data_IF_158292411329
#
_entry.id   IF_158292411329
#
_cell.length_a   1.000
_cell.length_b   1.000
_cell.length_c   1.000
_cell.angle_alpha   90.00
_cell.angle_beta   90.00
_cell.angle_gamma   90.00
#
_symmetry.space_group_name_H-M   'P 1'
#
loop_
_entity.id
_entity.type
_entity.pdbx_description
1 polymer ?
#
# COMPACT_ATOMS: atom_id res chain seq x y z
N UNK A 1 0.34 41.17 -19.53
CA UNK A 1 0.34 41.10 -18.17
C UNK A 1 1.75 40.73 -17.74
N UNK A 2 2.38 41.56 -17.02
CA UNK A 2 4.07 41.22 -16.90
C UNK A 2 4.22 39.56 -16.21
N UNK A 3 5.31 38.94 -16.55
CA UNK A 3 5.51 37.66 -16.09
C UNK A 3 5.38 37.17 -14.61
N UNK A 4 5.52 38.08 -13.88
CA UNK A 4 6.30 38.44 -12.50
C UNK A 4 4.18 38.36 -11.61
N UNK A 5 3.66 39.14 -12.55
CA UNK A 5 2.37 39.22 -11.51
C UNK A 5 1.78 38.07 -11.74
N UNK A 6 2.02 37.18 -13.29
CA UNK A 6 1.33 36.45 -13.40
C UNK A 6 1.81 35.28 -13.15
N UNK A 7 3.04 34.97 -12.58
CA UNK A 7 3.75 33.75 -11.45
C UNK A 7 3.04 34.02 -10.36
N UNK A 8 2.64 35.26 -9.75
CA UNK A 8 2.07 35.55 -8.64
C UNK A 8 0.88 35.14 -8.45
N UNK A 9 -0.50 35.30 -9.14
CA UNK A 9 -1.71 34.88 -9.50
C UNK A 9 -1.35 33.18 -9.09
N UNK A 10 -0.86 32.60 -10.42
CA UNK A 10 -0.20 31.03 -10.41
C UNK A 10 0.10 30.24 -8.79
N UNK A 11 0.89 31.05 -8.54
CA UNK A 11 1.44 30.39 -7.31
C UNK A 11 0.03 30.27 -5.95
N UNK A 12 -1.34 31.24 -6.21
CA UNK A 12 -2.44 31.25 -5.15
C UNK A 12 -3.54 30.03 -6.22
N UNK A 13 -3.21 29.96 -7.18
CA UNK A 13 -4.29 28.93 -7.89
C UNK A 13 -4.08 27.51 -7.56
N UNK A 14 -5.12 26.69 -6.37
CA UNK A 14 -5.20 25.69 -6.95
C UNK A 14 -5.06 24.75 -7.80
N UNK A 15 -4.01 23.00 -7.47
CA UNK A 15 -4.13 22.21 -8.46
C UNK A 15 -5.17 22.20 -9.69
N UNK A 16 -6.32 22.06 -9.48
CA UNK A 16 -7.26 21.94 -10.29
C UNK A 16 -7.50 23.44 -11.14
N UNK A 17 -7.46 24.40 -10.74
CA UNK A 17 -7.60 25.47 -11.20
C UNK A 17 -6.56 25.97 -12.73
N UNK A 18 -5.28 25.66 -11.61
CA UNK A 18 -4.31 25.90 -12.21
C UNK A 18 -4.12 24.98 -13.55
N UNK A 19 -4.52 23.55 -13.34
CA UNK A 19 -4.57 22.58 -14.90
C UNK A 19 -5.87 23.42 -15.92
N UNK A 20 -7.06 24.09 -14.80
CA UNK A 20 -7.87 24.67 -15.99
C UNK A 20 -7.46 25.67 -16.79
N UNK A 21 -6.55 26.38 -16.22
CA UNK A 21 -6.08 27.91 -16.71
C UNK A 21 -5.10 27.63 -17.55
N UNK A 22 -4.42 26.24 -17.57
CA UNK A 22 -3.56 26.01 -18.57
C UNK A 22 -4.30 25.69 -19.55
N UNK A 23 -5.22 24.55 -19.84
CA UNK A 23 -6.20 24.05 -20.80
C UNK A 23 -7.15 25.16 -21.88
N UNK A 24 -7.66 26.40 -21.23
CA UNK A 24 -7.39 27.59 -21.83
C UNK A 24 -6.74 28.71 -22.43
N UNK A 25 -5.32 28.63 -22.02
CA UNK A 25 -4.81 29.81 -22.35
C UNK A 25 -3.01 29.01 -22.75
N UNK A 26 -3.07 29.25 -24.22
CA UNK A 26 -1.34 28.00 -25.16
C UNK A 26 -0.89 29.17 -24.31
N UNK A 27 -0.28 30.27 -24.12
CA UNK A 27 0.63 31.20 -23.72
C UNK A 27 0.91 30.88 -21.91
N UNK A 28 0.22 30.87 -21.75
CA UNK A 28 0.35 30.33 -20.08
C UNK A 28 0.30 28.70 -20.18
N UNK A 29 -0.36 28.33 -20.52
CA UNK A 29 0.62 26.81 -20.60
C UNK A 29 1.77 26.57 -20.95
N UNK A 30 2.39 27.52 -21.49
CA UNK A 30 4.28 27.34 -21.83
C UNK A 30 4.57 27.89 -20.66
N UNK A 31 4.03 29.34 -20.02
CA UNK A 31 4.90 29.28 -18.67
C UNK A 31 4.40 28.35 -17.51
N UNK A 32 3.53 27.38 -17.21
CA UNK A 32 2.88 26.85 -16.50
C UNK A 32 3.82 25.55 -16.58
N UNK A 33 4.28 24.99 -17.89
CA UNK A 33 5.14 23.98 -18.06
C UNK A 33 6.06 24.23 -18.12
N UNK A 34 6.42 25.01 -17.89
CA UNK A 34 7.90 26.03 -17.61
C UNK A 34 7.95 26.15 -16.10
N UNK A 35 7.52 26.09 -15.11
CA UNK A 35 7.79 26.06 -13.41
C UNK A 35 8.33 24.88 -13.62
N UNK A 36 9.43 25.28 -12.21
CA UNK A 36 10.15 23.90 -11.81
C UNK A 36 9.62 22.42 -11.41
N UNK A 37 8.48 22.97 -10.16
CA UNK A 37 8.03 21.75 -9.91
C UNK A 37 7.12 20.98 -10.62
N UNK A 38 6.32 21.95 -12.08
CA UNK A 38 5.46 21.13 -12.96
C UNK A 38 6.50 20.27 -13.69
N UNK A 39 7.48 20.73 -14.14
CA UNK A 39 8.78 19.96 -14.72
C UNK A 39 9.25 18.84 -14.04
N UNK A 40 9.31 18.66 -12.65
CA UNK A 40 9.64 17.47 -11.65
C UNK A 40 8.45 16.47 -12.03
N UNK A 41 7.14 17.41 -11.86
CA UNK A 41 6.06 16.45 -11.54
C UNK A 41 5.70 15.69 -12.90
N UNK A 42 6.10 15.94 -14.10
CA UNK A 42 6.05 15.76 -15.49
C UNK A 42 6.88 14.45 -15.58
N UNK A 43 8.28 14.39 -15.23
CA UNK A 43 9.39 13.79 -14.97
C UNK A 43 9.17 12.74 -14.42
N UNK A 44 8.86 12.38 -12.93
CA UNK A 44 8.73 11.50 -12.19
C UNK A 44 7.27 11.09 -11.98
N UNK A 45 6.97 9.41 -12.59
CA UNK A 45 5.73 8.91 -12.44
C UNK A 45 5.45 8.82 -11.34
N UNK A 46 5.83 8.62 -10.01
CA UNK A 46 4.84 8.62 -8.84
C UNK A 46 4.38 9.66 -8.46
N UNK A 47 4.92 11.02 -8.91
CA UNK A 47 4.48 11.95 -8.77
C UNK A 47 3.42 12.81 -9.36
N UNK A 48 3.56 12.25 -10.77
CA UNK A 48 2.70 12.80 -11.79
C UNK A 48 1.49 11.51 -11.62
N UNK A 49 1.22 10.23 -11.03
CA UNK A 49 0.34 9.64 -10.78
C UNK A 49 -0.69 10.20 -9.61
N UNK A 50 0.08 10.54 -8.65
CA UNK A 50 -0.50 11.40 -7.21
C UNK A 50 -1.17 12.50 -7.89
N UNK A 51 -0.77 13.51 -8.59
CA UNK A 51 -1.58 14.86 -9.23
C UNK A 51 -2.80 14.47 -9.95
N UNK A 52 -2.66 13.48 -11.08
CA UNK A 52 -3.96 12.50 -11.64
C UNK A 52 -4.78 11.99 -10.84
N UNK A 53 -4.31 11.30 -9.75
CA UNK A 53 -5.19 10.75 -8.40
C UNK A 53 -6.28 11.97 -7.81
N UNK A 54 -5.04 12.94 -7.67
CA UNK A 54 -5.73 14.04 -6.63
C UNK A 54 -6.80 14.58 -7.79
N UNK A 55 -6.53 15.03 -9.17
CA UNK A 55 -7.67 15.49 -9.79
C UNK A 55 -8.68 14.40 -10.28
N UNK A 56 -8.39 13.43 -9.86
CA UNK A 56 -9.62 12.92 -10.40
C UNK A 56 -10.69 12.17 -9.14
N UNK A 57 -9.98 12.25 -8.04
CA UNK A 57 -10.88 12.81 -7.01
C UNK A 57 -11.24 13.89 -6.06
N UNK A 58 -11.01 14.89 -7.44
CA UNK A 58 -11.28 16.29 -6.62
C UNK A 58 -10.91 17.03 -5.35
N UNK A 59 -9.48 16.42 -4.99
CA UNK A 59 -8.68 16.83 -3.81
C UNK A 59 -7.88 17.78 -4.37
N UNK A 60 -7.57 17.36 -5.82
CA UNK A 60 -6.84 18.88 -6.34
C UNK A 60 -7.20 20.56 -5.82
N UNK A 61 -8.54 20.67 -5.72
CA UNK A 61 -8.56 21.65 -5.39
C UNK A 61 -8.24 22.67 -4.24
N UNK A 62 -8.31 21.72 -3.34
CA UNK A 62 -8.00 22.31 -2.16
C UNK A 62 -6.13 22.32 -1.76
N UNK A 63 -5.70 21.82 -2.73
CA UNK A 63 -3.42 22.47 -2.53
C UNK A 63 -3.60 23.11 -3.68
N UNK A 64 -2.88 24.30 -3.54
CA UNK A 64 -1.52 24.72 -4.59
C UNK A 64 -0.44 24.04 -4.82
N UNK A 65 0.24 24.10 -5.92
CA UNK A 65 1.43 23.44 -6.54
C UNK A 65 2.24 23.82 -5.38
N UNK A 66 2.47 24.73 -4.48
CA UNK A 66 2.92 25.13 -2.58
C UNK A 66 2.85 24.03 -2.02
N UNK A 67 1.80 23.95 -1.89
CA UNK A 67 1.45 22.85 -0.60
C UNK A 67 2.05 21.68 -1.03
N UNK A 68 1.59 21.30 -2.26
CA UNK A 68 2.13 19.74 -2.68
C UNK A 68 3.89 19.46 -2.47
N UNK A 69 4.31 20.31 -3.11
CA UNK A 69 5.98 20.54 -3.11
C UNK A 69 6.60 20.49 -1.59
N UNK A 70 5.51 21.36 -0.94
CA UNK A 70 5.87 21.61 0.50
C UNK A 70 5.97 20.64 1.06
N UNK A 71 4.30 19.30 1.04
CA UNK A 71 4.47 17.74 1.53
C UNK A 71 5.99 17.13 1.18
N UNK A 72 5.87 17.20 -0.30
CA UNK A 72 7.24 16.35 -1.32
C UNK A 72 8.38 16.35 -0.03
N UNK A 73 8.72 17.98 0.24
CA UNK A 73 9.67 18.52 0.88
C UNK A 73 10.34 17.92 2.84
N UNK A 74 8.76 17.53 2.75
CA UNK A 74 8.77 17.18 4.70
C UNK A 74 9.12 15.81 4.58
N UNK A 75 9.91 15.39 5.57
CA UNK A 75 10.45 13.89 5.52
C UNK A 75 9.64 12.88 7.07
N UNK A 76 8.76 14.08 7.69
CA UNK A 76 8.15 13.44 9.02
C UNK A 76 7.05 13.06 8.74
N UNK A 77 6.83 12.28 9.63
CA UNK A 77 4.94 11.90 9.73
C UNK A 77 4.18 12.85 10.32
N UNK A 78 3.28 13.05 9.64
CA UNK A 78 2.46 14.13 10.23
C UNK A 78 1.32 13.53 11.51
N UNK A 79 1.18 12.56 11.65
CA UNK A 79 0.63 11.82 13.00
C UNK A 79 1.63 11.32 14.30
N UNK A 80 2.34 10.93 13.67
CA UNK A 80 3.37 10.66 14.90
C UNK A 80 4.66 11.72 15.12
N UNK A 81 4.97 12.09 14.08
CA UNK A 81 5.90 13.28 14.53
C UNK A 81 7.34 12.93 14.57
N UNK A 82 7.92 11.54 14.38
CA UNK A 82 8.78 10.44 14.55
C UNK A 82 9.79 11.39 13.43
N UNK A 83 10.83 11.55 13.55
CA UNK A 83 12.02 12.77 13.22
C UNK A 83 13.21 11.81 12.54
N UNK A 84 13.00 9.84 13.18
CA UNK A 84 13.98 8.89 13.47
C UNK A 84 13.61 8.21 12.27
N UNK A 85 12.88 8.26 11.36
CA UNK A 85 11.75 7.83 10.27
C UNK A 85 11.64 8.68 9.43
N UNK A 86 11.57 8.34 8.16
CA UNK A 86 11.28 8.88 6.66
C UNK A 86 9.66 8.80 6.55
N UNK A 87 8.22 9.50 6.37
CA UNK A 87 7.42 9.02 5.69
C UNK A 87 6.89 8.87 4.77
N UNK A 88 7.35 7.68 3.85
CA UNK A 88 7.50 7.81 1.83
C UNK A 88 6.26 7.75 1.75
N UNK A 89 5.40 7.84 2.61
CA UNK A 89 3.50 7.29 2.39
C UNK A 89 2.91 9.12 2.24
N UNK A 90 1.77 9.37 1.52
CA UNK A 90 1.15 10.44 0.95
C UNK A 90 -0.54 9.68 0.90
N UNK A 91 -1.06 10.97 2.27
CA UNK A 91 -2.33 10.93 2.11
C UNK A 91 -2.77 12.05 1.18
N UNK A 92 -3.05 11.76 -0.28
CA UNK A 92 -3.59 12.77 -1.45
C UNK A 92 -4.97 13.39 -0.72
N UNK A 93 -5.49 13.19 -0.24
CA UNK A 93 -6.67 13.97 -0.03
C UNK A 93 -6.20 14.73 1.35
N UNK A 94 -4.95 14.86 2.38
CA UNK A 94 -4.94 15.72 2.69
C UNK A 94 -3.62 16.57 2.69
N UNK A 95 -2.66 16.16 1.66
CA UNK A 95 -1.69 16.84 1.07
C UNK A 95 -0.59 16.49 1.96
N UNK A 96 -0.52 14.91 3.54
CA UNK A 96 0.37 14.97 4.05
C UNK A 96 1.17 13.80 4.29
N UNK A 97 1.84 13.89 4.41
CA UNK A 97 3.17 12.26 5.02
C UNK A 97 2.47 11.54 6.03
N UNK A 98 3.04 10.35 6.26
CA UNK A 98 2.30 9.40 6.86
C UNK A 98 3.41 8.27 7.03
N UNK A 99 4.05 7.92 7.61
CA UNK A 99 4.94 6.48 7.89
C UNK A 99 3.96 5.48 7.95
N UNK A 100 4.90 3.78 7.66
CA UNK A 100 4.39 2.89 6.98
C UNK A 100 3.37 2.23 8.48
N UNK A 101 4.30 2.43 10.02
CA UNK A 101 2.90 1.96 10.92
C UNK A 101 1.61 3.32 11.00
N UNK A 102 1.79 4.42 10.71
CA UNK A 102 0.59 5.15 10.42
C UNK A 102 -0.34 4.95 9.69
N UNK A 103 -0.01 4.86 8.36
CA UNK A 103 -0.74 4.52 7.17
C UNK A 103 -1.42 3.90 7.10
N UNK A 104 -0.77 2.08 8.16
CA UNK A 104 -1.71 0.99 8.16
C UNK A 104 -2.77 1.01 9.40
N UNK A 105 -2.76 2.07 10.05
CA UNK A 105 -3.38 2.51 11.06
C UNK A 105 -4.97 3.18 10.08
N UNK A 106 -3.85 4.36 9.68
CA UNK A 106 -4.70 5.26 8.43
C UNK A 106 -5.98 4.56 7.69
N UNK A 107 -5.06 3.63 7.12
CA UNK A 107 -5.95 2.53 5.97
C UNK A 107 -6.59 1.44 6.53
N UNK A 108 -6.86 1.38 7.72
CA UNK A 108 -7.56 0.84 8.42
C UNK A 108 -8.87 1.76 9.03
N UNK A 109 -8.39 3.26 9.54
CA UNK A 109 -9.43 4.48 9.34
C UNK A 109 -9.58 4.82 8.38
N UNK A 110 -11.20 4.08 8.60
CA UNK A 110 -12.23 4.40 7.18
C UNK A 110 -12.24 5.68 6.53
N UNK A 111 -12.59 5.85 5.56
CA UNK A 111 -12.97 6.97 4.72
C UNK A 111 -14.12 6.32 4.62
N UNK A 112 -15.16 7.70 5.75
CA UNK A 112 -16.25 7.62 5.87
C UNK A 112 -16.68 8.19 4.56
N UNK A 113 -18.15 7.81 3.66
CA UNK A 113 -18.97 8.19 3.15
C UNK A 113 -19.34 9.55 3.95
N UNK A 114 -20.00 10.68 3.18
CA UNK A 114 -20.16 11.87 4.25
C UNK A 114 -21.69 11.64 4.77
N UNK A 115 -22.49 10.92 4.07
CA UNK A 115 -23.32 10.91 4.53
C UNK A 115 -23.36 10.28 6.02
N UNK A 116 -22.52 8.94 5.93
CA UNK A 116 -22.00 8.20 7.55
C UNK A 116 -21.27 9.56 8.27
N UNK A 117 -20.47 10.04 7.63
CA UNK A 117 -20.06 11.15 8.99
C UNK A 117 -21.09 11.99 9.46
N UNK A 118 -22.02 12.26 8.67
CA UNK A 118 -23.13 14.05 8.91
C UNK A 118 -24.32 12.63 10.02
N UNK A 119 -24.33 12.07 9.66
CA UNK A 119 -25.22 11.04 10.66
C UNK A 119 -24.37 10.80 12.18
N UNK A 120 -23.31 10.44 11.81
CA UNK A 120 -22.71 9.51 13.18
C UNK A 120 -21.99 10.95 13.84
N UNK A 121 -21.36 11.74 13.32
CA UNK A 121 -20.27 12.85 13.80
C UNK A 121 -21.65 14.12 14.13
N UNK A 122 -22.92 13.92 13.27
CA UNK A 122 -23.16 15.07 13.56
C UNK A 122 -23.18 16.44 13.11
N UNK A 123 -21.99 15.99 11.56
CA UNK A 123 -21.37 16.75 10.92
C UNK A 123 -22.45 17.48 10.00
N UNK A 124 -22.55 18.70 9.27
CA UNK A 124 -23.41 18.83 8.14
C UNK A 124 -22.70 19.24 7.30
N UNK A 125 -22.33 18.15 6.35
CA UNK A 125 -21.25 18.14 5.30
C UNK A 125 -21.38 18.85 3.48
N UNK A 126 -22.93 18.61 3.60
CA UNK A 126 -23.76 19.22 2.34
C UNK A 126 -23.09 20.47 2.32
N UNK A 127 -23.06 21.36 3.27
CA UNK A 127 -22.91 22.54 3.10
C UNK A 127 -21.70 22.83 3.29
N UNK A 128 -20.83 21.58 3.37
CA UNK A 128 -19.23 21.50 3.35
C UNK A 128 -18.70 20.78 2.10
N UNK A 129 -18.83 20.98 1.18
CA UNK A 129 -18.59 20.21 -0.17
C UNK A 129 -18.03 21.12 -0.87
N UNK A 130 -16.34 20.84 -0.52
CA UNK A 130 -15.53 22.34 -0.22
C UNK A 130 -14.44 22.22 0.30
N UNK A 131 -14.17 21.55 1.74
CA UNK A 131 -13.84 21.30 2.42
C UNK A 131 -11.80 20.45 2.37
N UNK A 132 -10.87 21.40 2.69
CA UNK A 132 -9.83 20.90 2.45
C UNK A 132 -9.90 19.05 3.30
N UNK A 133 -9.61 17.92 2.71
CA UNK A 133 -9.20 16.96 2.68
C UNK A 133 -10.60 15.81 2.44
N UNK A 134 -11.86 16.44 2.13
CA UNK A 134 -13.06 15.60 1.01
C UNK A 134 -12.57 15.22 -0.08
N UNK A 135 -13.36 13.97 -0.12
CA UNK A 135 -12.93 13.45 -1.89
C UNK A 135 -13.89 13.01 -2.56
N UNK A 136 -14.07 13.37 -3.62
CA UNK A 136 -15.55 12.63 -4.38
C UNK A 136 -14.65 11.71 -5.82
N UNK A 137 -15.28 10.12 -5.27
CA UNK A 137 -14.34 9.07 -5.89
C UNK A 137 -15.55 8.27 -6.60
N UNK A 138 -15.34 7.61 -7.43
CA UNK A 138 -16.03 6.86 -8.12
C UNK A 138 -15.84 5.30 -7.76
N UNK A 139 -17.56 5.06 -7.39
CA UNK A 139 -17.60 3.68 -7.27
C UNK A 139 -17.23 3.00 -8.07
N UNK A 140 -15.86 1.84 -8.16
CA UNK A 140 -16.14 0.50 -8.48
C UNK A 140 -17.79 0.18 -9.66
N UNK A 141 -17.48 0.63 -10.68
CA UNK A 141 -18.92 -0.11 -11.22
C UNK A 141 -18.67 -1.76 -10.67
N UNK A 142 -19.75 -2.42 -10.66
CA UNK A 142 -19.57 -3.93 -10.24
C UNK A 142 -18.90 -4.64 -10.99
N UNK A 143 -18.25 -5.61 -10.99
CA UNK A 143 -17.32 -6.34 -12.19
C UNK A 143 -18.27 -7.28 -12.99
N UNK A 144 -19.45 -6.25 -13.76
CA UNK A 144 -19.85 -7.47 -14.78
C UNK A 144 -19.66 -7.26 -15.85
N UNK A 145 -18.79 -6.70 -16.35
CA UNK A 145 -18.05 -6.76 -17.66
C UNK A 145 -16.41 -6.64 -17.62
N UNK A 146 -15.83 -7.09 -16.74
CA UNK A 146 -14.33 -6.55 -16.58
C UNK A 146 -13.44 -6.71 -17.64
N UNK A 147 -13.43 -7.80 -18.63
CA UNK A 147 -12.65 -8.45 -19.76
C UNK A 147 -12.56 -7.04 -20.70
N UNK A 148 -13.99 -6.68 -21.38
CA UNK A 148 -13.63 -5.62 -22.29
C UNK A 148 -13.24 -4.58 -22.27
N UNK A 149 -12.44 -3.90 -20.99
CA UNK A 149 -12.07 -2.60 -20.99
C UNK A 149 -10.32 -1.99 -21.03
N UNK A 150 -9.97 -3.26 -20.99
CA UNK A 150 -8.30 -3.29 -21.29
C UNK A 150 -7.75 -2.66 -22.83
N UNK A 151 -8.77 -2.86 -23.28
CA UNK A 151 -8.08 -2.12 -24.47
C UNK A 151 -8.41 -0.75 -24.88
N UNK A 152 -9.51 0.09 -24.37
CA UNK A 152 -9.91 1.47 -24.50
C UNK A 152 -9.07 2.83 -23.47
N UNK A 153 -7.92 3.11 -24.22
CA UNK A 153 -7.02 4.05 -23.52
C UNK A 153 -7.95 4.92 -22.53
N UNK A 154 -7.03 5.91 -21.74
CA UNK A 154 -7.50 6.42 -20.55
C UNK A 154 -8.77 7.59 -21.06
N UNK A 155 -8.98 8.25 -21.83
CA UNK A 155 -9.88 8.84 -22.15
C UNK A 155 -11.70 8.47 -22.14
N UNK A 156 -11.89 6.96 -21.87
CA UNK A 156 -12.84 6.52 -21.72
C UNK A 156 -13.58 7.07 -20.04
N UNK A 157 -12.92 6.78 -19.07
CA UNK A 157 -12.91 7.21 -17.71
C UNK A 157 -13.93 8.79 -17.56
N UNK A 158 -13.81 9.73 -18.39
CA UNK A 158 -14.22 10.81 -17.85
C UNK A 158 -15.70 11.05 -18.29
N UNK A 159 -15.80 10.23 -19.22
CA UNK A 159 -17.24 10.39 -19.37
C UNK A 159 -18.52 9.73 -18.85
N UNK A 160 -18.44 8.90 -17.69
CA UNK A 160 -19.59 8.47 -16.96
C UNK A 160 -19.98 8.99 -15.88
N UNK A 161 -21.04 10.31 -16.58
CA UNK A 161 -22.19 10.95 -16.02
C UNK A 161 -22.85 10.48 -15.46
N UNK A 162 -22.97 10.18 -14.25
CA UNK A 162 -24.35 9.02 -13.69
C UNK A 162 -23.71 9.15 -12.28
N UNK A 163 -24.57 9.19 -11.37
CA UNK A 163 -25.14 8.62 -10.00
C UNK A 163 -23.90 8.05 -9.03
N UNK A 164 -22.78 7.74 -9.96
CA UNK A 164 -22.03 6.45 -8.89
C UNK A 164 -20.91 7.13 -7.94
N UNK A 165 -20.93 8.70 -7.85
CA UNK A 165 -19.83 9.08 -6.81
C UNK A 165 -20.15 9.27 -5.67
N UNK A 166 -19.14 8.34 -4.94
CA UNK A 166 -19.27 8.71 -3.58
C UNK A 166 -18.70 9.67 -2.94
N UNK A 167 -18.72 10.59 -2.11
CA UNK A 167 -18.43 11.84 -1.30
C UNK A 167 -17.89 11.16 -0.39
N UNK A 168 -16.52 11.41 0.05
CA UNK A 168 -15.99 10.56 1.74
C UNK A 168 -14.99 11.66 2.53
N UNK A 169 -14.89 11.33 3.13
CA UNK A 169 -13.80 11.86 4.16
C UNK A 169 -12.92 11.22 5.25
N UNK A 170 -11.39 11.54 5.31
CA UNK A 170 -10.98 10.71 6.61
C UNK A 170 -11.21 11.18 7.80
N UNK A 171 -11.82 9.85 8.26
CA UNK A 171 -12.13 9.55 9.72
C UNK A 171 -11.77 10.73 10.54
N UNK A 172 -10.43 10.70 10.50
CA UNK A 172 -9.72 11.43 11.50
C UNK A 172 -9.66 13.23 11.30
N UNK A 173 -10.22 13.62 10.02
CA UNK A 173 -11.11 15.05 9.85
C UNK A 173 -11.82 14.59 10.18
N UNK A 174 -12.95 13.81 10.31
CA UNK A 174 -14.06 13.84 10.67
C UNK A 174 -14.49 14.23 11.85
N UNK A 175 -13.33 13.76 12.84
CA UNK A 175 -13.60 13.25 14.05
C UNK A 175 -12.89 14.89 14.67
N UNK A 176 -11.87 15.34 13.73
CA UNK A 176 -11.79 16.91 13.88
C UNK A 176 -13.04 17.76 14.03
N UNK A 177 -13.41 17.69 12.58
CA UNK A 177 -14.69 18.94 12.26
C UNK A 177 -15.73 18.91 13.55
N UNK A 178 -15.74 17.18 13.84
CA UNK A 178 -17.41 17.23 15.20
C UNK A 178 -16.87 17.54 16.43
N UNK A 179 -15.24 17.61 16.83
CA UNK A 179 -14.81 18.36 18.10
C UNK A 179 -14.60 19.44 18.03
N UNK A 180 -14.48 20.66 16.88
CA UNK A 180 -14.83 21.66 17.08
C UNK A 180 -16.20 21.83 16.86
N UNK A 181 -16.60 21.19 15.78
CA UNK A 181 -18.35 22.19 15.73
C UNK A 181 -19.18 21.92 17.03
N UNK A 182 -18.70 20.79 17.87
CA UNK A 182 -19.37 20.69 19.21
C UNK A 182 -18.88 20.74 20.53
N UNK A 183 -17.76 21.46 20.88
CA UNK A 183 -16.73 21.58 21.43
C UNK A 183 -17.73 22.85 22.86
N UNK A 184 -18.94 23.58 22.09
CA UNK A 184 -19.31 24.17 23.12
C UNK A 184 -20.00 23.13 23.84
N UNK A 185 -20.30 22.16 23.58
CA UNK A 185 -21.85 21.30 23.85
C UNK A 185 -21.08 19.97 24.69
N UNK A 186 -19.86 20.05 24.93
CA UNK A 186 -19.56 19.27 25.72
C UNK A 186 -18.54 18.01 25.11
N UNK A 187 -18.05 18.99 23.55
CA UNK A 187 -16.68 18.46 22.90
C UNK A 187 -16.88 16.88 22.79
N UNK A 188 -15.59 16.13 23.19
CA UNK A 188 -15.57 14.87 22.69
C UNK A 188 -16.54 14.01 23.45
N UNK A 189 -16.96 14.34 24.97
CA UNK A 189 -17.85 13.70 25.50
C UNK A 189 -19.48 13.87 24.67
N UNK A 190 -19.71 15.36 24.18
CA UNK A 190 -20.94 14.76 23.02
C UNK A 190 -20.80 14.22 21.82
N UNK A 191 -19.33 14.25 21.01
CA UNK A 191 -19.29 13.08 19.81
C UNK A 191 -19.17 11.68 20.22
N UNK A 192 -19.02 11.24 21.25
CA UNK A 192 -19.10 9.57 21.78
C UNK A 192 -20.41 9.66 21.33
N UNK A 193 -21.12 10.51 22.69
CA UNK A 193 -22.64 10.29 22.48
C UNK A 193 -23.32 10.16 21.72
N UNK A 194 -23.16 11.01 20.64
CA UNK A 194 -23.50 10.77 18.77
C UNK A 194 -22.94 9.51 18.44
N UNK A 195 -21.84 8.90 18.44
CA UNK A 195 -21.02 7.61 17.87
C UNK A 195 -22.03 6.63 18.84
N UNK A 196 -22.23 6.69 19.80
CA UNK A 196 -22.49 5.55 20.29
C UNK A 196 -24.26 5.65 20.23
N UNK A 197 -25.17 6.76 19.63
CA UNK A 197 -26.31 6.61 19.84
C UNK A 197 -26.46 6.30 18.07
N UNK A 198 -25.30 6.64 17.07
CA UNK A 198 -25.65 5.92 15.54
C UNK A 198 -25.10 4.75 15.63
N UNK A 199 -24.27 3.59 16.36
CA UNK A 199 -24.54 2.87 16.47
C UNK A 199 -25.72 2.17 17.27
N UNK A 200 -26.21 2.30 18.38
CA UNK A 200 -27.39 1.61 18.92
C UNK A 200 -28.67 1.69 18.22
N UNK A 201 -28.46 2.81 16.96
CA UNK A 201 -29.75 2.96 16.13
C UNK A 201 -29.53 2.32 14.65
N UNK A 202 -28.45 1.46 14.08
CA UNK A 202 -27.86 0.71 13.34
C UNK A 202 -27.48 -0.39 13.87
N UNK A 203 -27.15 -0.84 14.82
CA UNK A 203 -26.48 -1.83 15.47
C UNK A 203 -26.46 -2.15 17.15
N UNK A 204 -27.61 -3.03 17.82
CA UNK A 204 -27.64 -2.52 18.89
C UNK A 204 -26.92 -3.86 19.49
N UNK A 205 -26.50 -4.82 18.73
CA UNK A 205 -25.81 -5.91 19.99
C UNK A 205 -23.95 -5.68 19.75
N UNK A 206 -23.52 -4.72 18.91
CA UNK A 206 -22.44 -4.30 18.66
C UNK A 206 -21.08 -4.12 19.52
N UNK A 207 -21.73 -3.67 20.33
CA UNK A 207 -20.54 -3.09 21.73
C UNK A 207 -20.78 -3.30 23.10
N UNK A 208 -19.53 -4.34 23.53
CA UNK A 208 -19.49 -4.48 25.07
C UNK A 208 -19.10 -3.29 25.84
N UNK A 209 -19.66 -3.04 26.75
CA UNK A 209 -19.93 -1.78 27.41
C UNK A 209 -18.05 -1.90 27.77
N UNK A 210 -17.15 -2.43 28.17
CA UNK A 210 -15.94 -2.32 28.17
C UNK A 210 -14.88 -2.06 27.00
N UNK A 211 -15.47 -2.47 25.94
CA UNK A 211 -15.08 -1.78 24.58
C UNK A 211 -15.17 0.17 24.72
N UNK A 212 -16.62 0.29 25.25
CA UNK A 212 -16.82 1.61 25.05
C UNK A 212 -16.53 2.62 26.32
N UNK A 213 -15.93 1.82 27.41
CA UNK A 213 -15.26 2.71 28.23
C UNK A 213 -13.55 3.11 28.14
N UNK A 214 -12.93 1.32 27.13
CA UNK A 214 -11.35 1.83 26.96
C UNK A 214 -11.27 2.82 26.04
N UNK A 215 -12.06 3.55 25.07
CA UNK A 215 -12.87 4.69 24.13
C UNK A 215 -12.66 5.71 24.86
N UNK A 216 -13.28 5.74 25.99
CA UNK A 216 -13.50 7.09 26.73
C UNK A 216 -11.88 7.71 27.61
N UNK A 217 -11.12 7.03 27.87
CA UNK A 217 -9.66 7.43 28.92
C UNK A 217 -8.73 7.54 27.79
N UNK A 218 -8.75 7.39 26.42
CA UNK A 218 -8.10 7.90 25.12
C UNK A 218 -8.38 8.82 24.15
N UNK A 219 -9.25 9.70 24.74
CA UNK A 219 -9.60 11.18 23.53
C UNK A 219 -8.70 11.78 22.82
N UNK A 220 -7.47 10.94 22.61
CA UNK A 220 -7.03 11.28 20.97
C UNK A 220 -7.52 10.64 19.97
N UNK A 221 -7.46 11.76 19.27
CA UNK A 221 -8.16 11.31 17.74
C UNK A 221 -7.59 8.90 17.40
N UNK A 222 -6.29 9.17 17.76
CA UNK A 222 -6.09 7.91 17.60
C UNK A 222 -6.73 6.32 18.14
N UNK A 223 -7.35 7.25 19.87
CA UNK A 223 -7.86 5.91 19.84
C UNK A 223 -9.53 5.97 19.65
N UNK A 224 -9.98 6.61 19.13
CA UNK A 224 -11.78 6.71 18.24
C UNK A 224 -11.10 6.23 16.95
N UNK A 225 -10.26 6.47 16.44
CA UNK A 225 -9.82 5.75 14.87
C UNK A 225 -9.73 4.68 15.02
N UNK A 226 -9.08 3.37 15.91
CA UNK A 226 -8.56 2.11 16.38
C UNK A 226 -9.99 1.55 16.60
N UNK A 227 -10.84 2.35 17.39
CA UNK A 227 -12.25 1.58 17.95
C UNK A 227 -13.15 1.20 16.45
N UNK A 228 -13.06 1.94 15.65
CA UNK A 228 -14.02 1.83 14.11
C UNK A 228 -13.28 1.11 13.27
N UNK A 229 -12.14 0.75 13.12
CA UNK A 229 -11.26 -0.21 12.92
C UNK A 229 -11.75 -1.32 13.31
N UNK A 230 -12.05 -1.48 14.93
CA UNK A 230 -12.30 -3.21 15.30
C UNK A 230 -13.30 -3.14 15.54
N UNK A 231 -14.41 -2.48 14.95
CA UNK A 231 -15.60 -2.79 14.71
C UNK A 231 -16.07 -4.05 13.52
N UNK A 232 -15.92 -5.42 14.40
CA UNK A 232 -15.98 -6.44 13.30
C UNK A 232 -17.08 -6.47 12.34
N UNK A 233 -18.16 -5.74 12.47
CA UNK A 233 -19.99 -5.72 11.16
C UNK A 233 -19.22 -4.35 10.63
N UNK A 234 -18.44 -3.42 11.44
CA UNK A 234 -17.72 -2.05 10.30
C UNK A 234 -17.17 -2.29 9.03
N UNK A 235 -16.50 -3.58 9.61
CA UNK A 235 -15.71 -4.65 8.22
C UNK A 235 -17.34 -5.12 7.34
N UNK A 236 -18.08 -5.64 7.73
CA UNK A 236 -19.35 -6.09 7.13
C UNK A 236 -19.92 -4.69 6.02
N UNK A 237 -20.10 -3.74 6.70
CA UNK A 237 -20.81 -2.67 6.35
C UNK A 237 -19.47 -2.18 5.13
N UNK A 238 -18.58 -2.03 5.91
CA UNK A 238 -17.30 -1.74 4.91
C UNK A 238 -17.20 -2.68 3.85
N UNK A 239 -17.68 -4.13 3.83
CA UNK A 239 -17.61 -5.46 3.02
C UNK A 239 -18.95 -4.57 1.81
N UNK A 240 -19.82 -4.38 1.79
CA UNK A 240 -20.18 -3.03 0.63
C UNK A 240 -19.72 -2.60 -0.44
N UNK A 241 -19.07 -1.33 0.51
CA UNK A 241 -17.97 -0.40 0.52
C UNK A 241 -16.53 -0.45 0.03
N UNK A 242 -16.04 -1.53 0.34
CA UNK A 242 -14.46 -2.11 0.19
C UNK A 242 -14.06 -2.61 -1.10
N UNK A 243 -14.89 -3.30 -1.95
CA UNK A 243 -15.74 -3.33 -2.66
C UNK A 243 -15.41 -1.73 -4.19
N UNK A 244 -16.30 -1.52 -3.44
CA UNK A 244 -16.34 0.02 -3.96
C UNK A 244 -15.44 1.34 -3.98
N UNK A 245 -14.58 1.19 -2.85
CA UNK A 245 -13.00 2.33 -2.93
C UNK A 245 -12.43 1.61 -2.14
N UNK A 246 -11.39 1.00 -3.12
CA UNK A 246 -9.61 0.73 -2.68
C UNK A 246 -9.52 1.35 -2.19
N UNK A 247 -8.63 0.72 -0.50
CA UNK A 247 -7.94 1.01 0.58
C UNK A 247 -6.87 1.88 0.18
N UNK A 248 -5.87 1.62 -1.05
CA UNK A 248 -4.91 2.41 -2.10
C UNK A 248 -5.45 3.97 -2.51
N UNK A 249 -6.56 3.79 -2.83
CA UNK A 249 -7.04 5.13 -3.23
C UNK A 249 -6.35 6.48 -2.74
N UNK A 250 -5.98 7.28 -3.27
CA UNK A 250 -5.46 8.53 -2.54
C UNK A 250 -4.83 8.28 -1.69
N UNK A 251 -3.87 7.22 -1.55
CA UNK A 251 -2.18 7.23 -0.66
C UNK A 251 -1.16 6.86 -2.27
N UNK A 252 -0.48 7.50 -1.86
CA UNK A 252 0.83 7.32 -2.65
C UNK A 252 2.43 6.99 -2.07
N UNK A 253 2.78 6.30 -2.21
CA UNK A 253 4.15 6.15 -1.99
C UNK A 253 4.69 7.40 -2.98
N UNK A 254 5.28 8.35 -2.28
CA UNK A 254 6.17 9.56 -2.70
C UNK A 254 7.93 9.74 -2.76
N UNK A 255 8.76 10.05 -3.36
CA UNK A 255 10.22 10.33 -2.79
C UNK A 255 10.17 11.60 -1.51
N UNK A 256 11.09 11.61 -1.52
CA UNK A 256 11.36 12.79 -0.74
C UNK A 256 11.82 13.99 -1.53
N UNK A 257 11.80 15.37 -1.52
CA UNK A 257 12.27 16.40 -2.68
C UNK A 257 13.70 17.15 -1.83
N UNK A 258 14.71 17.13 -2.29
CA UNK A 258 15.91 18.07 -2.09
C UNK A 258 15.73 19.36 -3.32
N UNK A 259 14.86 20.07 -2.02
CA UNK A 259 14.45 21.27 -2.49
C UNK A 259 15.67 22.18 -2.49
N UNK A 260 16.86 22.39 -1.98
CA UNK A 260 18.21 22.87 -1.77
C UNK A 260 19.50 22.91 -2.77
N UNK A 261 19.35 21.63 -3.30
CA UNK A 261 20.12 20.88 -4.43
C UNK A 261 19.47 21.37 -6.15
N UNK A 262 20.54 22.03 -6.49
CA UNK A 262 20.23 21.91 -8.28
C UNK A 262 21.37 21.16 -9.10
N UNK A 263 20.25 20.25 -10.10
CA UNK A 263 19.26 20.00 -10.33
C UNK A 263 18.49 19.58 -8.75
N UNK A 264 16.89 19.86 -8.72
CA UNK A 264 16.25 19.25 -7.86
C UNK A 264 16.25 17.26 -8.19
N UNK A 265 17.12 17.21 -6.38
CA UNK A 265 17.05 15.71 -6.51
C UNK A 265 15.99 14.67 -5.63
N UNK A 266 15.45 13.83 -5.97
CA UNK A 266 14.04 13.35 -5.79
C UNK A 266 15.35 12.14 -4.75
N UNK A 267 14.70 11.73 -3.86
CA UNK A 267 15.17 10.20 -3.06
C UNK A 267 13.92 9.47 -2.56
N UNK A 268 13.86 8.25 -3.00
CA UNK A 268 12.56 7.36 -2.83
C UNK A 268 12.35 7.17 -1.45
N UNK A 269 13.63 7.03 -0.21
CA UNK A 269 13.48 6.60 1.07
C UNK A 269 13.63 4.79 0.73
N UNK A 270 14.52 4.40 1.27
CA UNK A 270 14.99 3.20 1.95
C UNK A 270 14.49 2.40 3.26
N UNK A 271 14.49 0.98 2.30
CA UNK A 271 13.94 0.07 3.37
C UNK A 271 14.91 -0.95 3.79
N UNK A 272 15.10 -1.17 4.85
CA UNK A 272 16.21 -2.33 5.55
C UNK A 272 15.92 -3.59 5.88
N UNK A 273 16.48 -4.30 4.97
CA UNK A 273 16.71 -5.69 4.54
C UNK A 273 17.04 -6.42 5.42
N UNK A 274 17.63 -5.80 6.40
CA UNK A 274 18.02 -6.82 7.49
C UNK A 274 16.54 -6.61 8.52
N UNK A 275 16.35 -5.61 8.56
CA UNK A 275 15.00 -5.82 9.70
C UNK A 275 13.44 -6.19 8.67
N UNK A 276 13.35 -6.27 7.45
CA UNK A 276 12.50 -6.81 7.06
C UNK A 276 12.48 -8.65 7.14
N UNK A 277 13.64 -9.31 6.98
CA UNK A 277 14.28 -10.14 7.37
C UNK A 277 14.00 -10.94 8.86
N UNK A 278 14.39 -9.78 9.47
CA UNK A 278 14.23 -10.37 11.21
C UNK A 278 12.16 -10.26 11.47
N UNK A 279 11.26 -9.24 11.08
CA UNK A 279 10.08 -9.14 10.82
C UNK A 279 9.19 -10.79 10.04
N UNK A 280 10.53 -10.92 9.02
CA UNK A 280 9.58 -12.13 8.12
C UNK A 280 9.97 -13.53 9.04
N UNK A 281 10.90 -13.60 9.75
CA UNK A 281 11.36 -14.77 10.59
C UNK A 281 10.29 -14.86 11.74
N UNK A 282 10.67 -13.30 12.85
CA UNK A 282 9.84 -13.63 13.98
C UNK A 282 7.91 -13.74 13.69
N UNK A 283 7.65 -13.16 12.27
CA UNK A 283 6.01 -13.79 11.96
C UNK A 283 5.64 -15.35 11.98
N UNK A 284 6.74 -16.45 11.97
CA UNK A 284 6.50 -17.78 12.16
C UNK A 284 5.98 -17.88 13.64
N UNK A 285 6.52 -17.13 14.69
CA UNK A 285 6.44 -17.30 15.95
C UNK A 285 4.70 -16.43 16.11
N UNK A 286 4.94 -17.21 17.52
CA UNK A 286 3.53 -16.59 18.85
C UNK A 286 3.27 -15.00 18.29
N UNK A 287 2.15 -14.74 18.46
CA UNK A 287 2.27 -13.05 18.59
C UNK A 287 2.98 -12.52 19.85
N UNK A 288 4.16 -11.96 19.97
CA UNK A 288 4.86 -11.48 20.95
C UNK A 288 5.39 -10.12 20.80
N UNK A 289 6.14 -9.50 21.81
CA UNK A 289 6.43 -7.82 21.57
C UNK A 289 7.69 -8.04 20.76
N UNK A 290 8.60 -9.08 21.05
CA UNK A 290 9.66 -8.67 20.02
C UNK A 290 9.68 -9.25 18.55
N UNK A 291 8.03 -9.84 17.83
CA UNK A 291 7.36 -9.85 16.62
C UNK A 291 6.96 -8.97 16.47
N UNK A 292 6.21 -7.67 16.95
CA UNK A 292 5.88 -6.71 17.24
C UNK A 292 6.51 -5.30 16.89
N UNK A 293 7.75 -6.04 17.77
CA UNK A 293 8.96 -4.46 17.55
C UNK A 293 9.46 -4.56 16.53
N UNK A 294 10.23 -5.93 15.71
CA UNK A 294 10.58 -5.64 14.51
C UNK A 294 9.71 -6.05 13.47
N UNK A 295 8.38 -6.30 13.26
CA UNK A 295 7.26 -5.80 12.32
C UNK A 295 7.38 -4.18 11.96
N UNK A 296 7.29 -3.19 13.06
CA UNK A 296 7.41 -1.79 13.37
C UNK A 296 9.36 -1.59 12.71
N UNK A 297 9.94 -2.31 13.31
CA UNK A 297 11.42 -1.80 12.77
C UNK A 297 11.38 -2.32 10.90
N UNK A 298 10.85 -3.27 10.61
CA UNK A 298 10.68 -3.54 9.37
C UNK A 298 9.98 -2.19 8.14
N UNK A 299 8.84 -1.91 8.77
CA UNK A 299 8.18 -0.44 8.15
C UNK A 299 8.64 0.49 8.34
N UNK A 300 10.19 0.84 8.68
CA UNK A 300 10.27 2.12 9.11
C UNK A 300 11.25 2.33 7.61
N UNK A 301 10.50 3.66 6.80
CA UNK A 301 11.92 3.81 5.41
C UNK A 301 12.93 4.74 6.12
N UNK A 302 13.52 5.16 5.11
CA UNK A 302 15.14 6.23 5.70
C UNK A 302 15.54 6.90 4.82
N UNK A 303 15.84 8.15 4.75
CA UNK A 303 16.32 9.02 4.09
C UNK A 303 17.92 7.99 3.88
N UNK A 304 18.90 8.31 2.59
CA UNK A 304 20.20 7.71 3.14
C UNK A 304 21.06 8.61 3.99
N UNK A 305 20.78 9.58 4.94
CA UNK A 305 21.75 10.28 5.99
C UNK A 305 21.23 9.61 7.47
N UNK A 306 19.58 8.93 7.36
CA UNK A 306 19.41 8.52 8.18
C UNK A 306 19.39 6.16 8.14
N UNK A 307 19.72 6.60 7.07
CA UNK A 307 20.00 4.61 6.80
C UNK A 307 21.26 4.36 7.18
N UNK A 308 22.35 5.26 6.74
CA UNK A 308 23.75 5.19 7.16
C UNK A 308 23.93 5.01 8.57
N UNK A 309 22.81 5.83 9.46
CA UNK A 309 22.85 5.51 11.21
C UNK A 309 22.13 4.64 11.43
N UNK A 310 21.14 4.33 10.40
CA UNK A 310 20.37 2.87 10.57
C UNK A 310 21.13 1.56 10.74
N UNK A 311 22.17 1.70 9.46
CA UNK A 311 23.21 0.71 9.24
C UNK A 311 23.88 0.33 10.20
N UNK A 312 24.76 0.61 10.71
CA UNK A 312 25.24 0.81 11.93
C UNK A 312 25.25 0.31 13.32
N UNK A 313 23.82 0.16 13.22
CA UNK A 313 23.07 -0.27 14.48
C UNK A 313 22.45 -1.34 14.18
N UNK A 314 22.04 -1.65 12.46
CA UNK A 314 21.55 -3.39 12.14
C UNK A 314 22.62 -4.34 12.06
N UNK A 315 22.60 -5.18 13.06
CA UNK A 315 23.51 -6.44 13.01
C UNK A 315 22.97 -7.31 11.72
N UNK A 316 22.17 -7.46 11.63
CA UNK A 316 21.45 -8.24 10.21
C UNK A 316 21.83 -7.90 8.62
N UNK A 317 21.50 -6.35 9.12
CA UNK A 317 21.72 -5.48 7.77
C UNK A 317 23.57 -5.25 7.38
N UNK A 318 24.25 -5.81 8.19
CA UNK A 318 25.63 -5.35 8.52
C UNK A 318 26.34 -7.15 7.90
N UNK A 319 25.43 -8.31 8.50
CA UNK A 319 25.59 -9.65 8.01
C UNK A 319 25.71 -9.98 6.59
N UNK A 320 24.37 -9.20 6.06
CA UNK A 320 23.93 -9.47 4.87
C UNK A 320 25.12 -8.52 3.87
N UNK A 321 25.18 -7.35 4.32
CA UNK A 321 26.32 -6.48 3.24
C UNK A 321 27.71 -7.33 3.57
N UNK A 322 28.09 -7.99 4.79
CA UNK A 322 29.04 -8.51 4.82
C UNK A 322 29.57 -10.60 3.85
N UNK A 323 28.02 -10.57 3.29
CA UNK A 323 27.94 -11.56 2.43
C UNK A 323 27.97 -13.32 3.81
N UNK A 324 27.69 -12.95 5.03
CA UNK A 324 26.90 -13.76 5.81
C UNK A 324 26.04 -14.25 6.04
N UNK A 325 24.92 -13.56 5.08
CA UNK A 325 23.71 -14.09 5.38
C UNK A 325 22.89 -13.77 3.71
N UNK A 326 22.18 -14.03 3.39
CA UNK A 326 21.44 -14.02 1.96
C UNK A 326 20.83 -12.67 1.97
N UNK A 327 20.15 -11.90 1.06
CA UNK A 327 19.29 -11.07 0.56
C UNK A 327 17.87 -11.53 0.34
N UNK A 328 17.02 -11.44 0.79
CA UNK A 328 15.64 -11.70 0.56
C UNK A 328 15.48 -12.00 -0.96
N UNK A 329 15.90 -11.11 -1.67
CA UNK A 329 14.98 -11.65 -2.91
C UNK A 329 16.24 -12.53 -3.48
N UNK A 330 17.38 -13.39 -2.80
CA UNK A 330 18.05 -14.12 -3.57
C UNK A 330 17.47 -15.16 -2.65
N UNK A 331 17.19 -15.37 -1.73
CA UNK A 331 16.48 -16.47 -1.07
C UNK A 331 14.92 -17.09 -1.67
N UNK A 332 14.48 -15.99 -2.44
CA UNK A 332 13.54 -15.81 -2.85
C UNK A 332 13.58 -16.44 -4.39
N UNK A 333 14.72 -16.24 -5.23
CA UNK A 333 15.35 -16.68 -6.62
C UNK A 333 15.26 -18.13 -6.07
N UNK A 334 16.38 -18.46 -5.26
CA UNK A 334 16.72 -19.61 -4.71
C UNK A 334 15.36 -20.53 -4.97
N UNK A 335 14.14 -20.33 -3.83
CA UNK A 335 13.26 -21.28 -3.77
C UNK A 335 12.22 -20.97 -4.74
N UNK A 336 12.52 -19.83 -5.23
CA UNK A 336 11.22 -20.40 -6.79
C UNK A 336 12.18 -21.12 -8.40
N UNK A 337 13.35 -21.19 -7.94
CA UNK A 337 14.07 -21.61 -8.91
C UNK A 337 13.93 -23.45 -8.42
N UNK A 338 14.26 -23.66 -7.15
CA UNK A 338 13.73 -25.15 -6.36
C UNK A 338 12.54 -25.54 -6.88
N UNK A 339 11.29 -24.49 -6.64
CA UNK A 339 10.14 -24.90 -6.84
C UNK A 339 9.92 -25.19 -8.26
N UNK A 340 10.28 -24.42 -9.22
CA UNK A 340 10.29 -24.29 -10.60
C UNK A 340 10.79 -25.85 -11.03
N UNK A 341 11.80 -25.93 -10.37
CA UNK A 341 12.86 -27.63 -11.14
C UNK A 341 11.81 -28.69 -10.21
N UNK A 342 10.84 -28.45 -8.88
CA UNK A 342 10.47 -29.30 -8.93
C UNK A 342 8.48 -29.93 -9.73
N UNK A 343 8.40 -28.70 -9.91
CA UNK A 343 7.02 -28.27 -10.72
C UNK A 343 7.62 -29.14 -12.60
N UNK A 344 8.75 -28.94 -13.07
CA UNK A 344 9.46 -29.33 -13.99
C UNK A 344 8.93 -31.19 -14.26
N UNK A 345 9.17 -31.79 -13.05
CA UNK A 345 8.79 -32.63 -13.06
C UNK A 345 7.29 -33.26 -12.11
N UNK A 346 6.34 -32.84 -13.07
CA UNK A 346 5.10 -33.46 -12.69
C UNK A 346 4.65 -34.43 -12.69
N UNK A 347 5.39 -35.12 -12.95
CA UNK A 347 5.56 -37.00 -13.11
C UNK A 347 5.94 -37.57 -11.91
N UNK A 348 6.63 -36.72 -10.65
CA UNK A 348 6.98 -37.32 -9.85
C UNK A 348 5.57 -37.46 -9.00
N UNK A 349 5.87 -38.55 -8.49
CA UNK A 349 4.78 -39.30 -7.37
C UNK A 349 4.69 -38.37 -5.70
N UNK A 350 3.22 -37.53 -6.10
CA UNK A 350 3.25 -36.97 -4.81
C UNK A 350 3.95 -36.37 -3.69
N UNK A 351 4.13 -37.69 -2.88
CA UNK A 351 5.09 -38.46 -1.89
C UNK A 351 6.53 -37.79 -2.33
N UNK A 352 6.85 -38.35 -3.54
CA UNK A 352 8.66 -37.70 -3.50
C UNK A 352 8.28 -36.24 -3.43
N UNK A 353 7.90 -35.71 -4.47
CA UNK A 353 7.22 -33.72 -4.29
C UNK A 353 8.07 -33.66 -3.06
N UNK A 354 6.69 -33.56 -2.04
CA UNK A 354 6.31 -33.26 -0.39
C UNK A 354 7.62 -33.63 -0.05
N UNK A 355 8.09 -35.17 -0.65
CA UNK A 355 9.73 -35.06 0.87
C UNK A 355 10.95 -34.00 0.37
N UNK A 356 10.53 -33.93 -0.81
CA UNK A 356 11.79 -32.27 -1.12
C UNK A 356 11.37 -31.42 -0.76
N UNK A 357 9.89 -31.06 -0.86
CA UNK A 357 9.30 -29.48 -0.35
C UNK A 357 9.32 -29.61 0.99
N UNK A 358 9.77 -30.58 2.16
CA UNK A 358 10.09 -30.34 3.38
C UNK A 358 11.38 -30.60 3.83
N UNK A 359 12.44 -31.22 2.53
CA UNK A 359 14.05 -30.93 2.52
C UNK A 359 14.31 -29.33 2.55
N UNK A 360 13.64 -28.64 1.74
CA UNK A 360 13.44 -27.19 1.48
C UNK A 360 13.74 -26.31 2.81
N UNK A 361 12.05 -26.65 2.86
CA UNK A 361 11.91 -26.07 4.02
C UNK A 361 12.61 -26.05 5.56
N UNK A 362 13.25 -26.99 5.18
CA UNK A 362 14.27 -27.06 6.30
C UNK A 362 15.74 -26.53 6.14
N UNK A 363 15.57 -26.23 4.65
CA UNK A 363 16.98 -25.13 4.56
C UNK A 363 17.22 -24.00 5.54
N UNK A 364 17.71 -24.06 6.21
CA UNK A 364 18.08 -22.52 7.35
C UNK A 364 18.88 -21.54 6.34
N UNK A 365 18.23 -20.56 5.88
CA UNK A 365 18.87 -19.31 4.65
C UNK A 365 19.28 -18.51 5.94
N UNK A 366 19.43 -18.37 7.22
CA UNK A 366 20.09 -17.45 7.89
C UNK A 366 21.46 -18.11 8.10
N UNK A 367 21.98 -18.83 6.74
CA UNK A 367 23.24 -18.99 6.76
C UNK A 367 24.01 -18.63 5.92
N UNK A 368 25.08 -18.44 5.86
CA UNK A 368 26.27 -17.89 4.48
C UNK A 368 25.61 -18.25 3.27
N UNK A 369 25.66 -17.69 1.70
CA UNK A 369 25.27 -17.90 0.72
C UNK A 369 25.69 -19.52 0.33
N UNK A 370 26.99 -19.17 0.82
CA UNK A 370 28.28 -20.32 0.46
C UNK A 370 27.45 -21.81 1.38
N UNK A 371 26.77 -21.74 2.36
CA UNK A 371 26.60 -22.76 3.12
C UNK A 371 24.98 -22.95 2.69
N UNK A 372 24.17 -22.31 2.23
CA UNK A 372 22.60 -22.49 1.68
C UNK A 372 22.93 -23.03 0.45
N UNK A 373 24.07 -22.74 -0.42
CA UNK A 373 24.44 -23.12 -1.49
C UNK A 373 24.82 -25.15 -1.78
N UNK A 374 25.56 -25.25 -0.72
CA UNK A 374 26.19 -26.58 -0.37
C UNK A 374 25.24 -27.61 0.16
N UNK A 375 23.91 -26.54 1.00
CA UNK A 375 22.83 -27.42 1.11
C UNK A 375 21.64 -27.36 0.55
N UNK A 376 21.61 -26.60 -0.79
CA UNK A 376 20.85 -26.52 -2.10
C UNK A 376 21.50 -27.69 -2.91
N UNK A 377 22.53 -27.44 -3.25
CA UNK A 377 23.47 -28.36 -4.41
C UNK A 377 22.95 -29.84 -4.59
N UNK A 378 23.08 -30.68 -3.46
CA UNK A 378 23.12 -31.92 -3.14
C UNK A 378 20.99 -32.35 -3.75
N UNK A 379 20.33 -31.25 -3.32
CA UNK A 379 18.91 -31.20 -3.39
C UNK A 379 18.78 -31.50 -4.96
N UNK A 380 19.43 -30.66 -5.26
CA UNK A 380 19.25 -30.05 -6.93
C UNK A 380 19.73 -31.66 -7.60
N UNK A 381 21.17 -31.57 -7.11
CA UNK A 381 21.30 -33.21 -7.99
C UNK A 381 20.59 -34.53 -7.76
N UNK A 382 19.89 -34.55 -6.53
CA UNK A 382 19.24 -35.83 -6.72
C UNK A 382 17.91 -35.46 -7.21
N UNK A 383 17.15 -34.56 -7.60
CA UNK A 383 15.84 -34.19 -8.00
C UNK A 383 16.10 -34.11 -9.46
N UNK A 384 17.39 -34.03 -10.21
CA UNK A 384 17.68 -34.01 -11.38
C UNK A 384 18.22 -35.86 -12.16
N UNK A 385 18.91 -36.83 -10.49
CA UNK A 385 19.32 -37.86 -10.88
C UNK A 385 17.65 -38.81 -11.01
N UNK A 386 16.63 -38.17 -9.75
CA UNK A 386 15.46 -38.61 -9.53
C UNK A 386 14.72 -38.62 -11.08
N UNK A 387 14.58 -37.36 -11.65
CA UNK A 387 14.08 -37.26 -12.82
C UNK A 387 14.68 -37.96 -14.03
N UNK A 388 15.46 -38.34 -14.38
CA UNK A 388 16.42 -38.74 -15.23
C UNK A 388 16.30 -40.51 -14.93
N UNK A 389 16.05 -40.97 -14.11
CA UNK A 389 15.19 -42.22 -13.66
C UNK A 389 14.20 -42.62 -14.03
N UNK A 390 12.97 -41.74 -13.91
CA UNK A 390 11.81 -41.41 -14.33
C UNK A 390 11.61 -41.15 -15.55
N UNK A 391 12.25 -40.10 -16.14
CA UNK A 391 12.25 -40.57 -17.49
C UNK A 391 12.70 -41.95 -18.40
N UNK A 392 13.84 -42.50 -17.64
CA UNK A 392 14.57 -44.16 -18.56
C UNK A 392 13.48 -44.79 -18.35
N UNK A 393 12.32 -44.96 -17.01
CA UNK A 393 11.44 -46.13 -16.61
C UNK A 393 10.51 -45.94 -17.59
N UNK A 394 9.86 -44.39 -17.89
CA UNK A 394 9.07 -44.30 -19.45
C UNK A 394 9.39 -44.74 -20.50
N UNK A 395 10.71 -44.48 -20.93
CA UNK A 395 11.42 -44.74 -22.42
C UNK A 395 11.36 -46.43 -21.89
N UNK A 396 11.61 -46.64 -21.22
CA UNK A 396 11.45 -48.85 -20.81
C UNK A 396 10.24 -49.11 -21.18
N UNK A 397 9.72 -48.46 -20.47
CA UNK A 397 7.92 -49.26 -20.07
C UNK A 397 7.45 -48.37 -21.73
N UNK A 398 7.67 -47.67 -22.32
CA UNK A 398 7.45 -47.44 -23.63
C UNK A 398 7.90 -48.06 -24.51
N UNK A 399 9.54 -48.93 -24.43
CA UNK A 399 9.55 -49.88 -25.47
C UNK A 399 9.22 -51.18 -24.91
N UNK A 400 8.74 -51.79 -23.58
CA UNK A 400 8.05 -52.95 -23.42
C UNK A 400 6.57 -52.72 -24.51
N UNK A 401 5.99 -51.81 -24.30
CA UNK A 401 4.89 -51.57 -24.70
C UNK A 401 5.16 -51.33 -26.13
N UNK A 402 5.75 -50.83 -26.76
CA UNK A 402 5.95 -50.91 -28.08
C UNK A 402 6.59 -52.41 -28.38
N UNK A 403 7.03 -53.45 -27.60
CA UNK A 403 7.58 -54.49 -28.14
C UNK A 403 6.34 -55.69 -27.92
N UNK A 404 5.03 -55.11 -26.62
CA UNK A 404 4.25 -56.33 -26.28
C UNK A 404 3.03 -55.46 -27.22
N UNK A 405 3.14 -54.78 -28.02
CA UNK A 405 2.07 -54.06 -29.31
C UNK A 405 2.60 -54.52 -30.60
N UNK A 406 3.89 -54.84 -30.80
CA UNK A 406 4.68 -56.00 -31.71
C UNK A 406 4.18 -57.40 -31.39
N UNK A 407 3.53 -57.72 -30.15
CA UNK A 407 2.84 -58.86 -30.45
C UNK A 407 1.58 -59.55 -30.57
N UNK A 408 0.83 -58.02 -30.79
CA UNK A 408 -0.65 -58.13 -31.06
C UNK A 408 -0.87 -58.00 -32.68
N UNK A 409 0.10 -57.51 -33.78
CA UNK A 409 -0.21 -57.77 -35.08
C UNK A 409 0.39 -59.07 -35.94
N UNK A 410 0.55 -60.16 -35.43
CA UNK A 410 0.80 -61.17 -35.60
C UNK A 410 -0.38 -62.28 -36.03
N UNK A 411 -1.71 -61.91 -36.02
CA UNK A 411 -2.82 -62.49 -35.89
C UNK A 411 -4.07 -61.83 -36.14
N UNK A 412 -4.22 -61.60 -37.37
CA UNK A 412 -5.17 -61.67 -38.15
C UNK A 412 -4.89 -61.21 -39.41
N UNK A 413 -5.28 -61.64 -40.66
CA UNK A 413 -5.52 -61.25 -41.89
C UNK A 413 -4.19 -61.42 -42.92
#
# INVERSE_FOLDING_TARGET
>A
MPDEILLEIISYLDIASLVRFAECNPDLRSLIVGLRHVRIAKSHTYIRSALLEMLHAGTARFFTLDDFVSMLTTSKCMICKDSDAFAPWVCLMLCERVCGKCIKIERKNIRLPQNVASECLGLNLSDKVGEPGTASVFRKPKPLLSERFSRVGCRAWWTMRGDNRLDIIPLRLAVKLSLEKHAQIGGASHVKNLIQAYISQNDPNLLSRGQLNAITDECDVRGLSDLIVNLEDWKQHEKRYEDSIPNWILTGYMPFLHSAVLPLQLEPGLLCEGCERIAFHTRRSPATAAAAAAAALAEKSYLSAQYEVHFQHCDAAQSIFQGERLRMSDEKDVRETLSTTLSRFDTLELSVRDHFLSQIRRIDFDRTPREVYAAVHPLLLRIDLVGKRCLQQQTSSRQVVSSTTRRFEDYTG
#
